data_IF_952866016675
#
_entry.id   IF_952866016675
#
_cell.length_a   1.000
_cell.length_b   1.000
_cell.length_c   1.000
_cell.angle_alpha   90.00
_cell.angle_beta   90.00
_cell.angle_gamma   90.00
#
_symmetry.space_group_name_H-M   'P 1'
#
loop_
_entity.id
_entity.type
_entity.pdbx_description
1 polymer ?
#
# COMPACT_ATOMS: atom_id res chain seq x y z
N UNK A 1 -26.84 19.17 47.41
CA UNK A 1 -26.04 18.37 46.04
C UNK A 1 -25.05 19.09 45.44
N UNK A 2 -24.45 19.64 46.61
CA UNK A 2 -23.29 20.73 46.15
C UNK A 2 -22.00 19.85 46.56
N UNK A 3 -22.23 19.09 47.17
CA UNK A 3 -20.82 17.82 47.74
C UNK A 3 -20.65 16.87 47.17
N UNK A 4 -21.37 16.16 45.75
CA UNK A 4 -21.24 15.45 44.96
C UNK A 4 -19.90 15.56 44.01
N UNK A 5 -19.90 17.10 43.70
CA UNK A 5 -19.43 17.62 42.31
C UNK A 5 -17.75 17.61 42.71
N UNK A 6 -16.98 18.11 44.07
CA UNK A 6 -15.44 17.77 44.17
C UNK A 6 -15.02 16.68 44.78
N UNK A 7 -16.02 15.59 44.96
CA UNK A 7 -15.88 14.46 45.49
C UNK A 7 -15.42 13.60 43.52
N UNK A 8 -16.15 13.63 43.34
CA UNK A 8 -16.19 13.35 41.81
C UNK A 8 -14.63 13.95 40.81
N UNK A 9 -14.59 15.15 41.11
CA UNK A 9 -13.46 15.30 40.50
C UNK A 9 -12.59 15.06 41.00
N UNK A 10 -12.30 15.18 42.69
CA UNK A 10 -11.23 14.10 43.39
C UNK A 10 -11.03 12.86 43.07
N UNK A 11 -12.06 12.04 42.42
CA UNK A 11 -12.19 10.65 42.23
C UNK A 11 -11.82 10.60 40.85
N UNK A 12 -11.61 11.82 40.08
CA UNK A 12 -11.39 11.99 38.50
C UNK A 12 -9.80 11.79 38.89
N UNK A 13 -9.49 12.68 39.30
CA UNK A 13 -8.15 13.09 39.67
C UNK A 13 -6.90 12.14 40.13
N UNK A 14 -7.69 11.40 40.88
CA UNK A 14 -6.91 10.19 42.06
C UNK A 14 -7.23 8.54 40.60
N UNK A 15 -7.96 8.99 40.08
CA UNK A 15 -7.93 7.68 38.78
C UNK A 15 -7.17 8.42 37.53
N UNK A 16 -6.64 9.49 37.77
CA UNK A 16 -5.74 9.99 36.16
C UNK A 16 -4.27 9.66 36.93
N UNK A 17 -4.23 9.91 38.18
CA UNK A 17 -2.87 9.71 38.67
C UNK A 17 -2.60 7.92 39.32
N UNK A 18 -3.48 7.16 39.73
CA UNK A 18 -3.08 6.08 39.47
C UNK A 18 -3.16 5.33 37.87
N UNK A 19 -3.44 6.11 36.42
CA UNK A 19 -3.23 5.71 35.15
C UNK A 19 -1.97 5.75 35.14
N UNK A 20 -1.45 6.86 35.58
CA UNK A 20 0.07 7.28 35.52
C UNK A 20 0.62 7.06 36.15
N UNK A 21 0.74 6.07 37.13
CA UNK A 21 1.31 5.39 37.90
C UNK A 21 1.52 3.85 37.81
N UNK A 22 0.57 3.62 36.84
CA UNK A 22 1.17 2.23 36.29
C UNK A 22 2.27 1.65 35.79
N UNK A 23 3.23 1.10 35.91
CA UNK A 23 4.59 1.05 35.35
C UNK A 23 4.11 0.30 34.13
N UNK A 24 4.62 0.86 33.06
CA UNK A 24 4.66 0.43 31.45
C UNK A 24 4.48 -0.74 31.48
N UNK A 25 3.51 -1.64 31.86
CA UNK A 25 3.34 -3.12 31.61
C UNK A 25 3.60 -2.67 29.58
N UNK A 26 4.89 -3.51 29.55
CA UNK A 26 5.07 -3.50 28.16
C UNK A 26 4.58 -4.73 28.02
N UNK A 27 3.19 -5.02 27.55
CA UNK A 27 2.21 -5.63 26.85
C UNK A 27 3.17 -6.32 25.69
N UNK A 28 4.20 -6.90 26.23
CA UNK A 28 4.69 -8.34 25.03
C UNK A 28 3.06 -8.88 24.28
N UNK A 29 2.41 -7.51 23.77
CA UNK A 29 1.89 -8.09 22.56
C UNK A 29 3.47 -8.97 21.91
N UNK A 30 2.99 -10.25 21.69
CA UNK A 30 3.62 -11.31 20.89
C UNK A 30 3.75 -10.45 19.80
N UNK A 31 5.14 -9.95 19.30
CA UNK A 31 5.13 -10.09 18.28
C UNK A 31 5.34 -10.77 17.94
N UNK A 32 4.15 -11.43 16.59
CA UNK A 32 4.37 -12.04 15.70
C UNK A 32 5.43 -11.04 14.43
N UNK A 33 6.59 -11.29 15.32
CA UNK A 33 7.61 -10.94 14.12
C UNK A 33 7.06 -11.36 12.98
N UNK A 34 5.88 -10.17 11.58
CA UNK A 34 5.95 -11.23 10.35
C UNK A 34 7.54 -11.90 10.13
N UNK A 35 7.38 -13.06 9.97
CA UNK A 35 8.28 -13.86 9.59
C UNK A 35 8.29 -13.52 7.89
N UNK A 36 9.05 -12.45 7.66
CA UNK A 36 10.01 -11.93 6.53
C UNK A 36 11.15 -13.05 5.98
N UNK A 37 10.22 -13.66 4.78
CA UNK A 37 10.95 -14.71 4.32
C UNK A 37 12.44 -13.68 3.89
N UNK A 38 13.53 -14.63 3.79
CA UNK A 38 14.76 -13.95 3.97
C UNK A 38 14.78 -13.22 2.55
N UNK A 39 13.88 -13.81 1.49
CA UNK A 39 13.39 -12.96 0.11
C UNK A 39 13.15 -11.84 -0.03
N UNK A 40 11.96 -11.36 1.02
CA UNK A 40 11.31 -10.30 0.98
C UNK A 40 12.09 -9.08 1.64
N UNK A 41 13.07 -9.25 2.68
CA UNK A 41 14.13 -9.05 2.92
C UNK A 41 15.27 -7.94 1.96
N UNK A 42 15.76 -8.75 0.70
CA UNK A 42 16.49 -8.63 -0.03
C UNK A 42 15.97 -8.33 -1.44
N UNK A 43 14.35 -8.29 -1.62
CA UNK A 43 13.63 -7.43 -2.07
C UNK A 43 13.30 -6.10 -1.86
N UNK A 44 13.17 -5.70 -0.57
CA UNK A 44 13.11 -4.73 0.32
C UNK A 44 14.93 -3.32 -0.08
N UNK A 45 15.77 -4.43 -0.13
CA UNK A 45 17.19 -3.85 0.07
C UNK A 45 17.17 -3.28 -1.22
N UNK A 46 16.73 -4.50 -2.35
CA UNK A 46 17.15 -4.21 -3.86
C UNK A 46 15.90 -2.67 -4.10
N UNK A 47 14.64 -2.67 -3.49
CA UNK A 47 14.03 -1.16 -3.52
C UNK A 47 14.53 0.01 -3.08
N UNK A 48 15.05 -0.10 -1.84
CA UNK A 48 15.57 1.21 -1.84
C UNK A 48 17.50 1.52 -2.23
N UNK A 49 17.40 0.26 -3.69
CA UNK A 49 18.74 0.56 -4.19
C UNK A 49 18.30 1.42 -5.70
N UNK A 50 17.27 0.53 -6.23
CA UNK A 50 16.86 1.32 -7.28
C UNK A 50 16.07 2.35 -7.35
N UNK A 51 15.27 2.85 -5.84
CA UNK A 51 14.98 4.00 -5.47
C UNK A 51 16.21 5.44 -5.54
N UNK A 52 17.41 4.67 -5.00
CA UNK A 52 18.36 5.95 -5.50
C UNK A 52 18.66 6.32 -6.94
N UNK A 53 18.85 5.25 -7.61
CA UNK A 53 19.50 5.55 -9.06
C UNK A 53 17.87 6.02 -9.77
N UNK A 54 16.76 5.54 -9.50
CA UNK A 54 15.53 6.07 -10.18
C UNK A 54 15.53 7.78 -9.54
N UNK A 55 16.56 8.48 -8.15
CA UNK A 55 15.95 9.53 -8.12
C UNK A 55 17.42 10.25 -8.56
N UNK A 56 18.40 9.83 -8.89
CA UNK A 56 19.50 10.69 -9.58
C UNK A 56 19.38 10.59 -11.05
N UNK A 57 17.99 10.22 -11.91
CA UNK A 57 17.95 10.23 -12.90
C UNK A 57 17.24 12.28 -13.03
N UNK A 58 16.86 12.66 -12.05
CA UNK A 58 16.29 13.41 -11.57
C UNK A 58 16.70 14.95 -11.23
N UNK A 59 17.77 14.81 -12.15
CA UNK A 59 18.56 16.52 -11.86
C UNK A 59 17.62 17.66 -11.98
N UNK A 60 16.92 17.83 -13.05
CA UNK A 60 16.02 18.75 -13.20
C UNK A 60 15.11 18.62 -13.51
N UNK A 61 14.07 17.97 -13.01
CA UNK A 61 13.07 17.28 -13.15
C UNK A 61 12.11 18.07 -14.11
N UNK A 62 11.19 17.76 -15.40
CA UNK A 62 9.62 18.57 -15.45
C UNK A 62 8.75 17.64 -15.05
N UNK A 63 7.71 17.99 -14.40
CA UNK A 63 6.54 17.36 -14.02
C UNK A 63 6.06 16.46 -15.11
N UNK A 64 5.61 15.64 -14.31
CA UNK A 64 4.74 14.59 -15.36
C UNK A 64 5.78 13.96 -17.12
N UNK A 65 7.23 14.72 -16.97
CA UNK A 65 8.10 13.83 -17.23
C UNK A 65 8.79 12.16 -16.73
N UNK A 66 8.90 11.03 -17.44
CA UNK A 66 9.64 10.09 -17.54
C UNK A 66 11.14 9.90 -17.31
N UNK A 67 11.68 9.82 -17.06
CA UNK A 67 13.40 9.80 -16.36
C UNK A 67 14.01 8.03 -16.44
N UNK A 68 14.14 7.96 -17.52
CA UNK A 68 15.08 6.11 -17.41
C UNK A 68 16.35 6.56 -16.49
N UNK A 69 16.86 5.18 -15.80
CA UNK A 69 18.00 5.50 -14.85
C UNK A 69 18.92 4.79 -15.42
N UNK A 70 19.89 5.41 -16.54
CA UNK A 70 21.22 5.17 -16.89
C UNK A 70 22.09 4.53 -16.48
N UNK A 71 22.39 4.99 -15.38
CA UNK A 71 23.62 4.34 -14.72
C UNK A 71 23.59 3.58 -13.60
N UNK A 72 22.83 2.21 -13.75
CA UNK A 72 23.29 1.30 -13.35
C UNK A 72 24.28 0.20 -13.03
N UNK A 73 24.97 -0.36 -11.75
CA UNK A 73 26.09 -0.49 -11.49
C UNK A 73 25.70 -2.24 -12.75
N UNK A 74 26.76 -2.87 -13.00
CA UNK A 74 26.66 -4.16 -13.49
C UNK A 74 26.14 -5.54 -12.96
N UNK A 75 26.54 -4.86 -11.54
CA UNK A 75 25.84 -6.42 -10.65
C UNK A 75 23.95 -6.06 -10.92
N UNK A 76 23.37 -5.11 -11.40
CA UNK A 76 21.81 -4.69 -12.17
C UNK A 76 21.49 -4.69 -13.57
N UNK A 77 22.53 -5.48 -14.43
CA UNK A 77 22.38 -5.32 -15.51
C UNK A 77 20.93 -6.05 -15.86
N UNK A 78 20.30 -5.97 -16.88
CA UNK A 78 18.68 -6.70 -17.00
C UNK A 78 17.93 -5.69 -16.66
N UNK A 79 17.94 -4.83 -15.25
CA UNK A 79 16.96 -4.11 -14.53
C UNK A 79 16.77 -3.25 -15.12
N UNK A 80 15.39 -2.77 -15.30
CA UNK A 80 15.09 -1.36 -15.94
C UNK A 80 14.39 -0.36 -14.75
N UNK A 81 14.74 0.77 -15.08
CA UNK A 81 14.23 1.47 -13.77
C UNK A 81 13.37 3.05 -14.08
N UNK A 82 12.56 3.49 -13.58
CA UNK A 82 12.46 4.51 -14.03
C UNK A 82 11.76 5.45 -13.23
N UNK A 83 11.96 6.81 -13.33
CA UNK A 83 11.30 7.71 -12.27
C UNK A 83 10.08 8.92 -13.04
N UNK A 84 9.18 8.43 -12.34
CA UNK A 84 8.16 9.73 -12.92
C UNK A 84 7.72 10.73 -11.80
N UNK A 85 8.23 12.15 -12.05
CA UNK A 85 7.69 12.83 -10.92
C UNK A 85 6.66 13.83 -10.83
N UNK A 86 5.67 14.14 -9.90
CA UNK A 86 4.10 14.43 -10.00
C UNK A 86 3.64 15.17 -9.16
N UNK A 87 2.88 16.17 -9.33
CA UNK A 87 2.30 16.54 -8.05
C UNK A 87 1.14 15.89 -7.95
N UNK A 88 0.52 15.66 -6.75
CA UNK A 88 -0.17 15.15 -5.85
C UNK A 88 -1.71 15.41 -6.77
N UNK A 89 -2.12 16.60 -5.93
CA UNK A 89 -3.59 17.11 -6.48
C UNK A 89 -3.34 16.78 -8.04
N UNK A 90 -2.65 17.12 -9.05
CA UNK A 90 -2.59 16.75 -10.36
C UNK A 90 -2.76 14.86 -10.77
N UNK A 91 -2.29 14.13 -9.87
CA UNK A 91 -2.24 12.92 -10.49
C UNK A 91 -3.55 12.70 -9.67
N UNK A 92 -4.41 12.93 -8.94
CA UNK A 92 -5.50 12.69 -8.03
C UNK A 92 -6.87 13.04 -8.95
N UNK A 93 -6.11 14.07 -9.68
CA UNK A 93 -7.73 15.00 -10.55
C UNK A 93 -7.28 14.25 -11.89
N UNK A 94 -6.51 13.66 -12.83
CA UNK A 94 -6.02 13.31 -14.26
C UNK A 94 -5.38 12.10 -14.21
N UNK A 95 -4.81 11.32 -13.18
CA UNK A 95 -4.51 10.43 -13.60
C UNK A 95 -2.95 10.16 -14.37
N UNK A 96 -2.37 9.41 -14.95
CA UNK A 96 -1.49 9.34 -15.75
C UNK A 96 -1.59 8.05 -16.74
N UNK A 97 -2.01 7.52 -18.30
CA UNK A 97 -2.03 6.81 -18.61
C UNK A 97 -0.86 6.06 -18.89
N UNK A 98 -0.02 6.33 -19.26
CA UNK A 98 1.19 5.69 -19.62
C UNK A 98 2.19 6.01 -19.51
N UNK A 99 2.13 5.20 -17.75
CA UNK A 99 3.75 5.11 -17.35
C UNK A 99 4.61 3.81 -17.35
N UNK A 100 5.00 3.85 -18.18
CA UNK A 100 5.41 2.35 -19.04
C UNK A 100 4.43 1.41 -19.13
N UNK A 101 4.15 0.63 -18.49
CA UNK A 101 3.54 -1.01 -18.59
C UNK A 101 2.30 -0.36 -17.29
N UNK A 102 2.32 0.48 -16.38
CA UNK A 102 1.22 0.97 -15.79
C UNK A 102 0.45 1.99 -16.13
N UNK A 103 -0.63 1.97 -16.02
CA UNK A 103 -1.87 3.29 -16.61
C UNK A 103 -2.41 3.61 -14.65
N UNK A 104 -2.11 4.84 -14.31
CA UNK A 104 -2.63 5.55 -13.03
C UNK A 104 -3.92 6.00 -13.19
N UNK A 105 -5.25 5.46 -12.35
CA UNK A 105 -6.64 5.68 -12.93
C UNK A 105 -6.58 7.28 -11.82
N UNK A 106 -7.28 7.95 -12.34
CA UNK A 106 -8.03 9.15 -11.67
C UNK A 106 -8.84 8.80 -9.90
N UNK A 107 -8.67 9.39 -9.36
CA UNK A 107 -9.50 9.37 -8.20
C UNK A 107 -7.63 8.96 -6.99
N UNK A 108 -6.93 8.20 -7.57
CA UNK A 108 -5.58 7.77 -7.26
C UNK A 108 -5.63 8.52 -5.86
N UNK A 109 -5.42 7.99 -4.12
CA UNK A 109 -5.17 8.42 -2.78
C UNK A 109 -3.67 7.95 -2.48
N UNK A 110 -2.97 9.22 -1.89
CA UNK A 110 -1.41 9.05 -1.58
C UNK A 110 -1.56 9.44 -0.35
N UNK A 111 -1.07 8.67 0.63
CA UNK A 111 -1.38 8.72 2.17
C UNK A 111 0.62 8.53 2.50
N UNK A 112 0.88 9.19 3.58
CA UNK A 112 0.37 10.34 4.25
C UNK A 112 0.81 11.39 2.78
N UNK A 113 0.14 12.79 2.97
CA UNK A 113 0.13 13.66 1.65
C UNK A 113 1.25 14.62 1.90
N UNK A 114 1.46 14.46 -0.02
CA UNK A 114 2.85 15.21 0.23
C UNK A 114 2.31 16.26 -0.95
N UNK A 115 2.97 17.08 -0.92
CA UNK A 115 3.04 18.12 -2.16
C UNK A 115 3.64 17.48 -3.73
N UNK A 116 4.37 16.62 -3.72
CA UNK A 116 5.15 15.88 -4.98
C UNK A 116 5.37 14.54 -4.56
N UNK A 117 5.43 13.89 -5.38
CA UNK A 117 5.94 12.12 -5.25
C UNK A 117 6.03 11.96 -6.51
N UNK A 118 7.29 10.80 -6.14
CA UNK A 118 7.69 10.30 -7.06
C UNK A 118 7.28 8.69 -7.54
N UNK A 119 6.76 8.68 -8.59
CA UNK A 119 6.81 7.22 -9.07
C UNK A 119 7.66 6.66 -9.29
N UNK A 120 8.26 5.23 -8.90
CA UNK A 120 9.71 4.54 -9.74
C UNK A 120 9.06 3.47 -10.18
N UNK A 121 9.00 3.29 -11.05
CA UNK A 121 9.13 2.20 -11.89
C UNK A 121 10.07 1.20 -12.18
N UNK A 122 10.06 -0.11 -11.85
CA UNK A 122 10.88 -1.44 -11.89
C UNK A 122 10.38 -2.32 -12.62
N UNK A 123 11.33 -2.79 -13.90
CA UNK A 123 11.48 -4.11 -14.35
C UNK A 123 12.59 -4.78 -13.99
N UNK A 124 12.38 -6.14 -13.29
CA UNK A 124 13.29 -7.11 -12.78
C UNK A 124 14.02 -7.88 -13.74
N UNK A 125 13.52 -8.00 -14.92
CA UNK A 125 13.76 -8.88 -15.68
C UNK A 125 13.84 -10.39 -15.88
N UNK A 126 15.33 -10.83 -15.76
CA UNK A 126 15.58 -12.12 -15.19
C UNK A 126 16.14 -12.32 -14.02
N UNK A 127 15.42 -11.38 -13.40
CA UNK A 127 16.02 -11.51 -11.92
C UNK A 127 14.49 -11.59 -10.62
N UNK A 128 13.69 -11.65 -11.73
CA UNK A 128 12.33 -12.08 -10.87
C UNK A 128 11.76 -13.26 -10.08
N UNK A 129 13.05 -14.12 -10.41
CA UNK A 129 12.89 -15.56 -9.51
C UNK A 129 13.65 -15.00 -8.48
N UNK A 130 14.65 -14.36 -8.02
CA UNK A 130 15.63 -14.06 -7.37
C UNK A 130 15.21 -13.40 -6.19
N UNK A 131 14.67 -12.16 -6.41
CA UNK A 131 13.90 -11.42 -5.42
C UNK A 131 12.73 -11.82 -5.03
N UNK A 132 11.65 -12.18 -5.85
CA UNK A 132 10.70 -13.24 -5.77
C UNK A 132 10.16 -14.07 -6.08
N UNK A 133 10.68 -15.43 -5.34
CA UNK A 133 10.67 -16.36 -5.85
C UNK A 133 9.33 -17.19 -5.35
N UNK A 134 8.82 -17.75 -6.01
CA UNK A 134 7.50 -18.35 -6.07
C UNK A 134 7.25 -19.96 -6.52
N UNK A 135 7.43 -20.91 -5.30
CA UNK A 135 7.43 -22.44 -5.56
C UNK A 135 6.03 -22.48 -6.26
N UNK A 136 6.04 -23.73 -7.13
CA UNK A 136 4.67 -24.31 -7.67
C UNK A 136 3.92 -23.36 -8.85
N UNK A 137 4.82 -22.32 -9.26
CA UNK A 137 4.47 -21.19 -10.20
C UNK A 137 5.82 -21.24 -11.15
N UNK A 138 5.69 -20.82 -12.46
CA UNK A 138 6.27 -20.19 -13.57
C UNK A 138 6.12 -19.08 -13.96
N UNK A 139 6.98 -18.36 -14.15
CA UNK A 139 6.49 -16.45 -14.73
C UNK A 139 6.22 -16.91 -15.92
N UNK A 140 5.51 -15.91 -16.53
CA UNK A 140 5.18 -15.67 -18.05
C UNK A 140 5.85 -14.36 -18.15
N UNK A 141 5.66 -13.60 -17.32
CA UNK A 141 6.24 -12.40 -17.16
C UNK A 141 7.26 -11.51 -16.41
N UNK A 142 8.07 -10.86 -16.57
CA UNK A 142 8.77 -10.15 -16.02
C UNK A 142 7.74 -9.91 -14.25
N UNK A 143 8.59 -9.50 -13.34
CA UNK A 143 8.02 -9.04 -12.24
C UNK A 143 7.97 -7.31 -11.93
N UNK A 144 7.32 -6.65 -12.71
CA UNK A 144 6.94 -5.19 -12.72
C UNK A 144 7.07 -4.70 -11.24
N UNK A 145 7.76 -3.37 -11.01
CA UNK A 145 7.60 -2.81 -9.72
C UNK A 145 6.70 -1.72 -9.65
N UNK A 146 5.76 -1.07 -9.12
CA UNK A 146 5.48 0.29 -9.34
C UNK A 146 5.40 0.72 -7.71
N UNK A 147 6.05 1.69 -6.84
CA UNK A 147 6.48 2.05 -5.69
C UNK A 147 6.17 3.63 -5.72
N UNK A 148 6.07 4.16 -4.71
CA UNK A 148 5.86 5.68 -4.36
C UNK A 148 6.65 6.65 -3.52
N UNK A 149 6.96 7.75 -3.55
CA UNK A 149 7.78 8.15 -2.35
C UNK A 149 7.84 9.39 -2.44
N UNK A 150 8.28 10.38 -1.08
CA UNK A 150 7.84 11.80 -1.11
C UNK A 150 8.83 12.13 -2.41
N UNK A 151 8.39 13.41 -3.11
CA UNK A 151 9.44 13.81 -3.98
C UNK A 151 9.87 15.33 -3.79
N UNK A 152 9.55 15.46 -2.12
CA UNK A 152 9.98 16.97 -2.15
C UNK A 152 11.07 17.11 -2.30
N UNK A 153 12.23 16.12 -1.52
CA UNK A 153 14.02 16.18 -1.49
C UNK A 153 14.51 15.04 -2.19
N UNK A 154 15.03 15.21 -3.99
CA UNK A 154 15.33 14.26 -4.85
C UNK A 154 16.63 13.85 -4.14
N UNK A 155 17.11 14.38 -3.31
CA UNK A 155 18.83 13.85 -2.67
C UNK A 155 18.73 13.05 -1.48
N UNK A 156 17.26 12.66 -0.70
CA UNK A 156 16.95 12.54 0.05
C UNK A 156 17.48 10.98 -0.29
N UNK A 157 18.03 9.78 0.91
CA UNK A 157 17.96 8.76 1.02
C UNK A 157 17.26 7.48 1.73
N UNK A 158 16.94 6.86 1.50
CA UNK A 158 16.51 5.51 2.68
C UNK A 158 14.77 6.06 2.77
N UNK A 159 14.36 6.84 1.99
CA UNK A 159 12.81 7.22 2.00
C UNK A 159 11.68 5.99 2.48
N UNK A 160 10.97 6.41 3.07
CA UNK A 160 9.54 5.14 3.43
C UNK A 160 8.57 5.39 2.57
N UNK A 161 8.30 4.50 1.65
CA UNK A 161 7.07 4.38 0.83
C UNK A 161 5.98 4.89 1.38
N UNK A 162 5.13 5.42 0.06
CA UNK A 162 4.12 6.27 0.64
C UNK A 162 3.12 5.25 -0.13
N UNK A 163 1.93 5.25 0.65
CA UNK A 163 0.68 4.42 0.74
C UNK A 163 0.37 5.23 -0.58
N UNK A 164 -0.05 3.91 -1.62
CA UNK A 164 -1.11 4.36 -2.80
C UNK A 164 -2.37 3.40 -2.26
N UNK A 165 -3.64 3.83 -2.79
CA UNK A 165 -4.76 3.11 -2.94
C UNK A 165 -5.86 3.86 -4.17
N UNK A 166 -6.35 3.24 -4.42
CA UNK A 166 -7.71 3.49 -5.35
C UNK A 166 -8.60 3.40 -5.49
N UNK A 167 -9.61 3.71 -5.03
CA UNK A 167 -11.25 3.39 -5.09
C UNK A 167 -12.48 3.18 -5.93
N UNK A 168 -11.82 3.86 -7.25
CA UNK A 168 -12.67 3.11 -7.95
C UNK A 168 -12.75 2.70 -9.06
N UNK A 169 -11.53 3.31 -10.01
CA UNK A 169 -10.80 2.55 -10.92
C UNK A 169 -9.55 1.63 -10.53
N UNK A 170 -9.45 0.60 -11.16
CA UNK A 170 -7.84 -0.01 -10.18
C UNK A 170 -6.24 0.72 -11.16
N UNK A 171 -5.28 0.30 -10.73
CA UNK A 171 -4.28 0.75 -11.38
C UNK A 171 -4.49 -0.71 -12.38
N UNK A 172 -3.89 -0.23 -14.18
CA UNK A 172 -3.96 -1.63 -15.06
C UNK A 172 -2.51 -1.69 -15.30
N UNK A 173 -2.05 -2.78 -14.99
CA UNK A 173 -0.83 -3.08 -15.81
C UNK A 173 -0.64 -4.08 -16.82
N UNK A 174 -0.11 -3.42 -18.02
CA UNK A 174 -0.13 -4.08 -19.35
C UNK A 174 1.39 -4.62 -19.77
N UNK A 175 1.09 -5.71 -19.66
CA UNK A 175 2.56 -6.20 -19.91
C UNK A 175 2.68 -6.79 -21.26
N UNK A 176 4.11 -6.25 -21.42
CA UNK A 176 4.36 -6.12 -23.81
C UNK A 176 4.85 -7.54 -23.83
N UNK A 177 5.09 -8.52 -22.89
CA UNK A 177 6.03 -9.64 -24.14
C UNK A 177 5.94 -11.14 -23.02
N UNK A 178 4.13 -11.12 -22.80
CA UNK A 178 3.74 -12.31 -22.00
C UNK A 178 3.87 -13.81 -22.63
N UNK A 179 5.08 -14.14 -21.87
CA UNK A 179 5.13 -16.11 -22.56
C UNK A 179 3.56 -16.77 -22.50
N UNK A 180 3.33 -17.60 -23.70
CA UNK A 180 2.10 -18.25 -24.13
C UNK A 180 1.84 -19.30 -22.42
N UNK A 181 0.88 -19.15 -22.19
CA UNK A 181 0.40 -20.23 -21.53
C UNK A 181 0.65 -21.87 -21.81
N UNK A 182 1.44 -22.89 -21.45
CA UNK A 182 1.03 -24.37 -21.42
C UNK A 182 -0.53 -24.57 -21.98
N UNK A 183 -0.60 -25.41 -23.02
CA UNK A 183 -2.12 -25.79 -23.06
C UNK A 183 -2.59 -26.41 -21.71
N UNK A 184 -3.69 -25.88 -21.39
CA UNK A 184 -4.80 -26.44 -20.62
C UNK A 184 -4.35 -25.36 -18.97
N UNK A 185 -3.55 -24.49 -19.12
CA UNK A 185 -3.19 -23.58 -17.66
C UNK A 185 -3.78 -22.85 -17.88
N UNK A 186 -4.28 -22.23 -16.86
CA UNK A 186 -4.78 -20.82 -16.27
C UNK A 186 -3.38 -19.68 -15.71
N UNK A 187 -3.46 -18.75 -16.79
CA UNK A 187 -2.22 -17.40 -16.44
C UNK A 187 -3.51 -16.91 -15.05
N UNK A 188 -2.29 -16.19 -14.22
CA UNK A 188 -2.78 -15.51 -13.43
C UNK A 188 -1.62 -14.39 -12.99
N UNK A 189 -2.78 -12.96 -12.55
CA UNK A 189 -1.81 -12.08 -11.91
C UNK A 189 -1.22 -12.32 -10.47
N UNK A 190 0.14 -11.97 -10.05
CA UNK A 190 0.43 -12.20 -8.89
C UNK A 190 0.95 -10.60 -8.55
N UNK A 191 0.43 -10.79 -7.09
CA UNK A 191 0.69 -9.20 -7.02
C UNK A 191 1.49 -9.52 -5.16
N UNK A 192 2.81 -8.69 -5.24
CA UNK A 192 3.54 -9.25 -4.24
C UNK A 192 3.45 -7.39 -3.10
N UNK A 193 3.01 -7.19 -2.24
CA UNK A 193 2.92 -6.68 -1.43
C UNK A 193 4.25 -5.92 -0.99
N UNK A 194 4.62 -4.49 -0.23
CA UNK A 194 5.41 -4.12 0.28
C UNK A 194 6.35 -4.76 1.65
N UNK A 195 5.59 -5.78 1.97
CA UNK A 195 6.30 -6.90 3.17
C UNK A 195 7.23 -8.53 2.03
N UNK A 196 7.19 -8.18 0.75
CA UNK A 196 7.07 -9.44 -0.44
C UNK A 196 5.66 -10.19 0.31
N UNK A 197 4.49 -10.56 0.53
CA UNK A 197 3.65 -11.50 0.42
C UNK A 197 2.83 -11.14 -1.11
N UNK A 198 2.69 -12.52 -1.04
CA UNK A 198 1.86 -13.08 -2.94
C UNK A 198 0.65 -13.10 -2.30
N UNK A 199 -0.29 -12.36 -3.25
CA UNK A 199 -1.26 -12.60 -3.63
C UNK A 199 -1.68 -12.93 -4.97
N UNK A 200 -3.10 -13.80 -5.43
CA UNK A 200 -3.30 -13.75 -6.37
C UNK A 200 -4.77 -13.20 -7.31
N UNK A 201 -4.43 -12.79 -8.38
CA UNK A 201 -5.97 -12.43 -8.92
C UNK A 201 -5.78 -12.95 -10.37
N UNK A 202 -7.09 -12.71 -10.64
CA UNK A 202 -6.98 -13.10 -12.47
C UNK A 202 -7.04 -12.11 -13.20
N UNK A 203 -6.04 -12.65 -14.44
CA UNK A 203 -5.77 -11.71 -15.46
C UNK A 203 -7.07 -11.74 -16.57
N UNK A 204 -6.99 -9.69 -16.38
CA UNK A 204 -8.07 -9.51 -17.78
C UNK A 204 -7.64 -9.23 -18.87
N UNK A 205 -7.76 -9.94 -20.13
CA UNK A 205 -7.20 -9.71 -21.27
C UNK A 205 -6.02 -10.04 -21.79
N UNK A 206 -5.85 -11.67 -21.11
CA UNK A 206 -4.64 -12.37 -21.33
C UNK A 206 -3.08 -12.09 -20.53
N UNK A 207 -3.02 -10.49 -21.04
CA UNK A 207 -1.77 -9.41 -20.54
C UNK A 207 -1.87 -8.62 -20.18
N UNK A 208 -2.96 -8.31 -19.02
CA UNK A 208 -3.70 -6.99 -18.30
C UNK A 208 -3.57 -7.73 -16.86
N UNK A 209 -3.43 -6.93 -15.98
CA UNK A 209 -3.52 -6.96 -14.41
C UNK A 209 -4.04 -5.72 -13.95
N UNK A 210 -4.91 -5.94 -12.97
CA UNK A 210 -5.15 -4.77 -12.32
C UNK A 210 -4.90 -4.67 -10.29
N UNK A 211 -4.52 -4.03 -10.19
CA UNK A 211 -4.20 -3.65 -8.53
C UNK A 211 -4.98 -2.35 -8.08
N UNK A 212 -5.59 -1.95 -6.69
CA UNK A 212 -6.10 -1.11 -6.31
C UNK A 212 -5.02 -0.56 -5.33
N UNK A 213 -3.45 -1.11 -5.24
CA UNK A 213 -2.36 -0.16 -4.44
C UNK A 213 -1.00 -0.90 -5.21
N UNK A 214 -0.11 -0.53 -4.69
CA UNK A 214 1.19 -0.66 -5.33
C UNK A 214 1.65 -1.75 -4.97
N UNK A 215 3.31 -2.18 -5.27
CA UNK A 215 3.67 -3.16 -4.87
C UNK A 215 4.60 -3.68 -6.66
N UNK A 216 4.63 -5.14 -6.01
CA UNK A 216 5.44 -5.81 -7.60
C UNK A 216 4.53 -6.73 -7.83
N UNK A 217 4.26 -7.11 -9.40
CA UNK A 217 3.15 -7.37 -10.42
C UNK A 217 3.72 -8.36 -11.31
N UNK A 218 3.24 -9.71 -11.58
CA UNK A 218 3.83 -10.19 -12.46
C UNK A 218 2.28 -11.05 -12.86
N UNK A 219 3.01 -11.87 -14.21
CA UNK A 219 1.40 -13.12 -14.69
C UNK A 219 2.66 -14.42 -14.74
N UNK A 220 1.48 -15.42 -14.00
CA UNK A 220 2.36 -16.98 -13.44
C UNK A 220 1.06 -17.54 -13.98
N UNK A 221 1.81 -18.90 -14.28
CA UNK A 221 0.95 -19.80 -14.31
C UNK A 221 1.35 -21.29 -13.21
N UNK A 222 0.39 -21.82 -12.45
CA UNK A 222 0.96 -23.28 -12.01
C UNK A 222 1.93 -24.04 -12.58
N UNK A 223 2.89 -24.59 -11.89
CA UNK A 223 4.22 -25.06 -12.52
C UNK A 223 2.97 -27.25 -12.34
N UNK A 224 3.58 -27.69 -13.24
CA UNK A 224 2.97 -29.11 -13.21
C UNK A 224 3.65 -29.16 -11.68
N UNK A 225 2.70 -30.89 -11.13
CA UNK A 225 3.60 -30.90 -10.06
C UNK A 225 4.44 -31.83 -10.30
N UNK A 226 5.79 -32.17 -9.57
CA UNK A 226 6.84 -32.70 -10.00
C UNK A 226 6.36 -34.75 -9.91
N UNK A 227 6.80 -35.26 -11.05
CA UNK A 227 5.98 -36.59 -10.89
C UNK A 227 6.39 -37.15 -9.63
N UNK A 228 5.24 -38.00 -9.00
CA UNK A 228 5.48 -38.10 -7.71
C UNK A 228 6.36 -39.66 -7.93
N UNK A 229 7.36 -39.49 -7.13
CA UNK A 229 8.60 -40.42 -6.78
C UNK A 229 7.52 -42.11 -7.31
N UNK A 230 7.66 -42.79 -8.32
CA UNK A 230 7.72 -44.03 -8.47
C UNK A 230 7.06 -45.13 -7.29
N UNK A 231 5.78 -45.70 -6.93
CA UNK A 231 6.27 -46.50 -5.94
C UNK A 231 7.19 -47.81 -5.95
N UNK A 232 8.08 -48.15 -4.89
CA UNK A 232 9.04 -48.53 -4.98
C UNK A 232 8.30 -49.82 -5.26
N UNK A 233 9.18 -50.56 -6.12
CA UNK A 233 8.56 -52.12 -6.27
C UNK A 233 8.43 -52.99 -5.42
N UNK A 234 7.40 -53.32 -4.93
CA UNK A 234 6.98 -54.82 -3.92
C UNK A 234 7.17 -55.59 -4.00
N UNK A 235 8.80 -56.38 -3.23
CA UNK A 235 9.17 -57.01 -3.41
C UNK A 235 8.34 -58.75 -2.51
N UNK A 236 7.91 -59.86 -2.95
CA UNK A 236 7.20 -60.17 -2.09
C UNK A 236 7.25 -61.15 -1.11
N UNK A 237 6.86 -61.25 0.23
CA UNK A 237 7.62 -61.84 1.34
C UNK A 237 6.26 -63.35 1.13
N UNK A 238 6.91 -64.60 1.82
CA UNK A 238 6.06 -65.66 1.77
C UNK A 238 5.09 -66.12 2.42
N UNK A 239 4.37 -66.95 2.21
CA UNK A 239 3.59 -67.52 2.53
C UNK A 239 3.59 -68.54 3.90
N UNK A 240 2.62 -68.21 4.79
CA UNK A 240 2.31 -69.11 5.81
C UNK A 240 0.51 -68.92 5.86
N UNK A 241 -0.20 -69.53 5.57
CA UNK A 241 -0.62 -71.15 6.04
C UNK A 241 -1.83 -71.25 7.07
N UNK A 242 -2.97 -70.84 6.83
CA UNK A 242 -4.57 -71.22 7.04
C UNK A 242 -4.47 -72.57 7.70
N UNK A 243 -5.73 -72.68 8.90
CA UNK A 243 -7.09 -73.61 8.44
C UNK A 243 -8.02 -72.49 9.13
N UNK A 244 -9.21 -72.24 8.80
CA UNK A 244 -10.56 -72.47 8.56
C UNK A 244 -11.20 -72.22 10.50
N UNK A 245 -12.43 -71.46 10.57
CA UNK A 245 -13.83 -71.73 10.66
C UNK A 245 -14.59 -70.65 11.53
N UNK A 246 -15.70 -70.72 9.97
CA UNK A 246 -16.64 -69.76 10.69
C UNK A 246 -17.74 -70.00 11.90
N UNK A 247 -18.91 -69.63 12.31
CA UNK A 247 -19.94 -68.52 10.90
C UNK A 247 -20.62 -67.00 12.10
N UNK A 248 -20.49 -66.01 11.64
CA UNK A 248 -21.46 -65.21 11.97
C UNK A 248 -22.78 -65.24 13.00
N UNK A 249 -23.97 -63.90 13.15
CA UNK A 249 -23.34 -62.71 13.28
C UNK A 249 -23.66 -61.81 14.24
N UNK A 250 -23.70 -60.28 13.96
CA UNK A 250 -24.74 -59.57 15.12
C UNK A 250 -24.64 -58.33 15.59
N UNK A 251 -25.03 -57.11 15.06
CA UNK A 251 -25.68 -55.77 15.98
C UNK A 251 -24.41 -54.89 16.93
N UNK A 252 -24.52 -53.80 16.07
CA UNK A 252 -24.18 -52.34 17.40
C UNK A 252 -25.51 -52.33 18.55
N UNK A 253 -25.70 -51.52 19.07
CA UNK A 253 -25.79 -50.70 19.64
C UNK A 253 -24.60 -49.17 20.35
N UNK A 254 -25.25 -48.56 20.23
CA UNK A 254 -24.33 -47.11 21.13
C UNK A 254 -25.11 -46.80 22.00
N UNK A 255 -24.52 -45.90 23.10
CA UNK A 255 -24.82 -45.09 24.06
C UNK A 255 -24.41 -45.78 25.71
N UNK A 256 -23.99 -45.48 26.87
CA UNK A 256 -24.43 -43.79 27.23
C UNK A 256 -23.40 -43.64 28.10
N UNK A 257 -23.40 -42.58 29.19
CA UNK A 257 -22.49 -42.14 30.09
C UNK A 257 -22.77 -40.76 30.58
N UNK A 258 -23.57 -40.68 31.15
CA UNK A 258 -23.81 -39.13 31.90
C UNK A 258 -23.00 -38.36 32.96
N UNK A 259 -22.66 -37.39 32.67
CA UNK A 259 -23.17 -36.63 34.38
C UNK A 259 -22.90 -35.21 33.98
N UNK A 260 -24.34 -34.20 34.14
CA UNK A 260 -24.74 -33.47 34.79
C UNK A 260 -23.45 -32.31 35.24
N UNK A 261 -24.31 -31.06 35.28
CA UNK A 261 -24.19 -29.86 36.06
C UNK A 261 -23.45 -28.95 36.26
N UNK A 262 -22.54 -27.88 36.50
CA UNK A 262 -23.75 -27.02 37.35
C UNK A 262 -23.84 -25.38 37.10
N UNK A 263 -24.54 -24.70 37.00
CA UNK A 263 -25.37 -23.41 36.62
C UNK A 263 -24.19 -22.47 37.62
N UNK A 264 -23.58 -21.45 36.74
CA UNK A 264 -23.35 -19.77 37.26
C UNK A 264 -23.68 -19.17 36.48
N UNK A 265 -24.98 -18.42 36.27
CA UNK A 265 -25.03 -17.51 35.55
C UNK A 265 -24.38 -16.36 36.70
N UNK A 266 -24.51 -14.97 35.54
CA UNK A 266 -24.35 -13.61 36.46
C UNK A 266 -23.36 -13.03 36.92
N UNK A 267 -22.13 -12.76 36.37
CA UNK A 267 -21.38 -11.30 37.18
C UNK A 267 -20.84 -10.87 35.92
N UNK A 268 -20.79 -10.61 34.75
CA UNK A 268 -20.00 -10.37 33.28
C UNK A 268 -20.80 -9.12 32.89
N UNK A 269 -21.86 -8.43 33.35
CA UNK A 269 -22.26 -7.41 32.82
C UNK A 269 -21.80 -6.10 33.09
N UNK A 270 -20.86 -5.66 33.76
CA UNK A 270 -20.29 -4.66 34.13
C UNK A 270 -19.34 -4.13 33.68
N UNK A 271 -18.12 -4.78 33.02
CA UNK A 271 -17.02 -4.84 32.42
C UNK A 271 -17.17 -4.27 30.97
N UNK A 272 -18.45 -5.40 30.00
CA UNK A 272 -18.75 -4.92 28.98
C UNK A 272 -18.48 -3.96 29.10
N UNK A 273 -19.78 -3.26 28.95
CA UNK A 273 -20.80 -2.16 29.37
C UNK A 273 -19.36 -0.78 29.54
N UNK A 274 -18.56 -1.00 30.34
CA UNK A 274 -18.05 0.12 30.31
C UNK A 274 -17.07 0.46 29.37
N UNK A 275 -16.33 -1.39 28.89
CA UNK A 275 -15.34 -0.99 27.39
C UNK A 275 -16.22 -0.10 26.15
N UNK A 276 -17.32 -0.79 26.51
CA UNK A 276 -18.47 0.43 25.37
C UNK A 276 -18.30 1.02 25.42
N UNK A 277 -18.62 1.68 26.47
CA UNK A 277 -18.69 3.36 26.94
C UNK A 277 -17.39 4.04 26.19
N UNK A 278 -16.06 3.26 26.82
CA UNK A 278 -15.40 3.74 26.20
C UNK A 278 -14.86 3.84 25.29
N UNK A 279 -14.80 3.13 24.64
CA UNK A 279 -14.87 3.25 22.80
C UNK A 279 -15.82 4.08 21.91
N UNK A 280 -16.89 4.50 22.34
CA UNK A 280 -17.89 5.48 22.28
C UNK A 280 -17.30 6.55 22.42
N UNK A 281 -16.91 6.52 23.98
CA UNK A 281 -16.06 8.25 24.08
C UNK A 281 -15.10 8.33 23.14
N UNK A 282 -14.33 7.56 22.99
CA UNK A 282 -13.07 7.52 21.99
C UNK A 282 -13.61 7.86 20.84
N UNK A 283 -14.14 7.87 20.36
CA UNK A 283 -14.99 7.49 18.42
C UNK A 283 -15.45 9.30 18.83
N UNK A 284 -16.22 9.34 19.78
CA UNK A 284 -17.04 10.86 19.45
C UNK A 284 -15.40 12.21 19.92
N UNK A 285 -14.69 11.51 20.67
CA UNK A 285 -13.73 13.06 20.45
C UNK A 285 -12.80 12.90 19.25
N UNK A 286 -12.68 11.62 18.72
CA UNK A 286 -11.73 11.68 17.45
C UNK A 286 -12.92 12.37 16.27
N UNK A 287 -13.85 12.30 16.35
CA UNK A 287 -14.92 12.89 15.52
C UNK A 287 -14.80 13.96 15.79
N UNK A 288 -15.01 14.51 16.86
CA UNK A 288 -14.92 16.54 17.30
C UNK A 288 -13.46 16.39 16.50
N UNK A 289 -12.51 16.08 17.17
CA UNK A 289 -11.17 16.45 16.37
C UNK A 289 -11.00 16.60 14.89
N UNK A 290 -11.31 15.45 14.13
CA UNK A 290 -11.91 15.50 12.65
C UNK A 290 -12.86 16.44 11.93
N UNK A 291 -13.79 17.24 13.11
CA UNK A 291 -14.44 18.41 12.59
C UNK A 291 -14.60 19.36 13.16
N UNK A 292 -13.29 19.82 14.31
CA UNK A 292 -12.27 20.65 14.15
C UNK A 292 -11.31 21.13 13.09
N UNK A 293 -10.53 19.88 12.71
CA UNK A 293 -9.79 19.69 11.14
C UNK A 293 -10.02 20.34 10.26
N UNK A 294 -11.76 20.07 10.07
CA UNK A 294 -12.76 20.26 8.55
C UNK A 294 -13.23 21.51 8.84
N UNK A 295 -13.06 22.23 9.93
CA UNK A 295 -13.50 23.54 10.08
C UNK A 295 -12.83 24.53 9.90
N UNK A 296 -11.05 24.00 10.40
CA UNK A 296 -10.18 24.65 9.82
C UNK A 296 -9.72 24.94 8.78
N UNK A 297 -9.91 23.49 7.63
CA UNK A 297 -9.83 23.65 6.25
C UNK A 297 -10.72 24.25 5.52
N UNK A 298 -11.94 24.51 5.98
CA UNK A 298 -12.83 25.35 5.36
C UNK A 298 -12.36 27.34 5.71
N UNK A 299 -11.94 27.33 6.96
CA UNK A 299 -11.76 28.54 7.08
C UNK A 299 -10.11 28.64 6.71
N UNK A 300 -9.10 28.08 6.09
CA UNK A 300 -7.81 28.20 4.98
C UNK A 300 -8.62 28.29 3.39
N UNK A 301 -9.64 27.74 3.32
CA UNK A 301 -10.40 27.70 1.93
C UNK A 301 -10.77 29.02 1.67
N UNK A 302 -11.73 29.85 2.43
CA UNK A 302 -11.71 30.76 2.83
C UNK A 302 -11.03 32.28 2.96
N UNK A 303 -9.95 31.88 3.31
CA UNK A 303 -8.93 33.11 3.30
C UNK A 303 -8.08 32.58 1.99
N UNK A 304 -8.14 31.65 1.35
CA UNK A 304 -7.22 31.39 0.08
C UNK A 304 -8.23 32.16 -0.66
N UNK A 305 -9.53 32.58 -0.67
CA UNK A 305 -10.28 33.21 -1.66
C UNK A 305 -10.28 34.79 -1.69
N UNK A 306 -9.97 35.29 -0.43
CA UNK A 306 -9.57 36.61 0.17
C UNK A 306 -8.46 36.94 0.10
N UNK A 307 -7.53 36.13 -0.38
CA UNK A 307 -6.19 36.67 -1.07
C UNK A 307 -6.33 37.36 -1.98
N UNK A 308 -6.01 38.40 -2.24
CA UNK A 308 -6.04 39.58 -3.09
C UNK A 308 -6.34 39.51 -4.64
N UNK A 309 -7.70 39.37 -5.50
CA UNK A 309 -8.07 39.38 -6.41
C UNK A 309 -7.16 40.38 -7.45
N UNK A 310 -6.04 40.16 -7.78
CA UNK A 310 -5.48 41.16 -8.68
C UNK A 310 -6.61 41.24 -10.00
N UNK A 311 -6.32 42.60 -10.07
CA UNK A 311 -7.62 42.88 -11.27
C UNK A 311 -7.96 42.72 -12.65
N UNK A 312 -8.65 41.47 -13.19
CA UNK A 312 -8.65 41.24 -14.05
C UNK A 312 -8.48 42.26 -15.21
N UNK A 313 -8.03 42.54 -16.50
CA UNK A 313 -8.93 43.45 -17.44
C UNK A 313 -9.26 42.45 -18.17
N UNK A 314 -10.47 42.61 -19.10
CA UNK A 314 -10.98 42.05 -20.32
C UNK A 314 -10.13 42.57 -21.25
N UNK A 315 -9.15 41.80 -22.12
CA UNK A 315 -8.78 42.38 -23.56
C UNK A 315 -9.53 41.66 -24.59
N UNK A 316 -10.50 42.24 -25.18
CA UNK A 316 -11.26 41.80 -26.11
C UNK A 316 -12.53 40.18 -25.36
N UNK A 317 -12.30 39.10 -25.95
CA UNK A 317 -12.74 38.14 -25.16
C UNK A 317 -12.04 36.63 -24.76
N UNK A 318 -10.76 37.22 -24.05
CA UNK A 318 -10.13 37.11 -23.01
C UNK A 318 -9.30 37.81 -21.55
N UNK A 319 -9.52 37.45 -20.42
CA UNK A 319 -9.64 37.88 -19.39
C UNK A 319 -7.82 37.35 -18.61
N UNK A 320 -6.94 38.19 -18.62
CA UNK A 320 -5.68 38.18 -18.21
C UNK A 320 -5.62 38.68 -17.16
N UNK A 321 -4.20 38.81 -16.07
CA UNK A 321 -4.00 39.23 -14.72
C UNK A 321 -2.95 40.61 -15.72
N UNK A 322 -3.26 41.69 -15.22
CA UNK A 322 -2.91 43.39 -15.73
C UNK A 322 -1.74 43.50 -14.28
N UNK A 323 -0.76 43.39 -14.86
CA UNK A 323 0.61 44.73 -13.78
C UNK A 323 0.09 45.93 -13.74
N UNK A 324 -0.10 46.41 -12.89
CA UNK A 324 0.26 48.48 -12.94
C UNK A 324 1.69 48.52 -13.58
N UNK A 325 1.40 49.29 -14.47
CA UNK A 325 2.32 49.48 -15.51
C UNK A 325 2.72 50.60 -14.41
N UNK A 326 3.80 51.00 -14.16
CA UNK A 326 4.49 52.23 -13.92
C UNK A 326 5.56 52.59 -14.77
N UNK A 327 4.56 54.11 -15.61
CA UNK A 327 5.50 54.52 -16.88
C UNK A 327 6.34 56.25 -16.04
N UNK A 328 7.17 56.13 -16.05
CA UNK A 328 8.44 56.91 -15.57
C UNK A 328 8.23 58.21 -17.09
N UNK A 329 7.79 59.16 -17.07
CA UNK A 329 8.16 60.06 -18.23
C UNK A 329 9.85 61.04 -18.20
N UNK A 330 10.19 61.06 -19.46
CA UNK A 330 11.29 61.56 -19.35
C UNK A 330 11.17 62.84 -19.61
N UNK A 331 11.99 63.62 -18.45
CA UNK A 331 12.09 64.84 -18.54
C UNK A 331 13.40 65.91 -20.04
N UNK A 332 12.73 66.31 -21.14
CA UNK A 332 13.09 66.87 -21.80
C UNK A 332 13.83 68.02 -21.40
N UNK A 333 15.26 68.12 -21.20
CA UNK A 333 16.35 69.37 -20.62
C UNK A 333 16.06 70.60 -22.37
N UNK A 334 15.72 71.61 -22.64
CA UNK A 334 16.24 72.20 -23.21
C UNK A 334 16.55 73.75 -22.47
N UNK A 335 17.58 74.05 -23.18
CA UNK A 335 18.41 75.24 -22.19
C UNK A 335 19.65 76.04 -23.66
N UNK A 336 18.67 76.66 -24.35
CA UNK A 336 19.40 77.39 -25.37
C UNK A 336 18.73 78.52 -25.58
N UNK A 337 19.76 79.99 -24.90
CA UNK A 337 20.28 80.87 -25.74
C UNK A 337 20.27 81.70 -24.55
N UNK A 338 21.18 82.76 -24.60
CA UNK A 338 21.16 83.85 -25.95
C UNK A 338 22.42 83.41 -27.35
#
# INVERSE_FOLDING_TARGET
MELLLPSLIMMMLVLVQCFQSLPNVRGQSTSATPRSSSSGVEAKALDARLQQYAFSALVNPKTGTIYNATQLPSSLTGIEVAALRLRNGSLRRRGFEMYNEFGIPKGLIVTPYVERLVLVYQNLGNWSTRYYPLPNYTYLAPVLGLLAYDGSNLSARNLPELDINTSEDPILIKFRNVKSAPHGSVAKCVWFDLQGSSNFINVTGDDTCSASQQGHFSIVVRSPAPPAPAPAPVSPAPTSGAPKGGPVPGAQPQGEGEKKSNKVWIIVGSVVGGLVLLVLLSLLVLWMNKFKQKKKMQQMERAADVGEALQMASVGDTKAPAATVTRTQPTLEQEYAP
#
